data_IF_171503301180
#
_entry.id   IF_171503301180
#
_cell.length_a   1.000
_cell.length_b   1.000
_cell.length_c   1.000
_cell.angle_alpha   90.00
_cell.angle_beta   90.00
_cell.angle_gamma   90.00
#
_symmetry.space_group_name_H-M   'P 1'
#
loop_
_entity.id
_entity.type
_entity.pdbx_description
1 polymer ?
#
# COMPACT_ATOMS: atom_id res chain seq x y z
N UNK A 1 -4.76 -8.04 -10.79
CA UNK A 1 -4.52 -7.56 -9.10
C UNK A 1 -5.77 -8.29 -8.39
N UNK A 2 -5.91 -8.51 -7.63
CA UNK A 2 -7.17 -9.14 -6.54
C UNK A 2 -6.99 -8.20 -5.12
N UNK A 3 -8.63 -8.26 -4.39
CA UNK A 3 -8.40 -7.55 -3.32
C UNK A 3 -7.59 -8.83 -1.90
N UNK A 4 -7.40 -8.03 -1.11
CA UNK A 4 -6.49 -8.41 0.04
C UNK A 4 -4.99 -9.23 -0.52
N UNK A 5 -4.41 -8.97 -1.79
CA UNK A 5 -3.25 -9.52 -2.21
C UNK A 5 -1.93 -9.08 -1.47
N UNK A 6 -1.00 -9.04 -1.51
CA UNK A 6 0.00 -8.62 -0.97
C UNK A 6 0.89 -7.45 -2.27
N UNK A 7 1.51 -6.76 -1.88
CA UNK A 7 1.74 -5.98 -2.60
C UNK A 7 3.50 -5.36 -2.31
N UNK A 8 4.65 -5.10 -2.99
CA UNK A 8 5.52 -4.41 -2.44
C UNK A 8 5.87 -2.81 -3.49
N UNK A 9 6.08 -1.99 -2.52
CA UNK A 9 6.52 -0.34 -2.89
C UNK A 9 7.55 -0.58 -3.60
N UNK A 10 7.56 0.49 -4.76
CA UNK A 10 8.44 0.70 -5.65
C UNK A 10 8.66 1.56 -5.14
N UNK A 11 8.66 2.66 -4.94
CA UNK A 11 8.53 3.99 -4.06
C UNK A 11 8.86 4.27 -3.32
N UNK A 12 9.08 5.58 -3.28
CA UNK A 12 8.89 6.52 -1.27
C UNK A 12 7.10 6.66 -1.51
N UNK A 13 6.14 6.83 -0.85
CA UNK A 13 5.05 7.51 -0.88
C UNK A 13 5.11 8.72 -0.39
N UNK A 14 5.36 8.70 1.04
CA UNK A 14 5.71 9.78 2.06
C UNK A 14 6.77 9.73 2.62
N UNK A 15 7.01 10.43 4.18
CA UNK A 15 8.23 10.31 4.90
C UNK A 15 7.93 9.00 5.97
N UNK A 16 6.78 8.22 6.01
CA UNK A 16 6.82 6.93 6.79
C UNK A 16 6.66 5.93 5.95
N UNK A 17 5.56 5.89 4.85
CA UNK A 17 5.77 5.03 3.97
C UNK A 17 6.56 4.67 2.50
N UNK A 18 7.26 4.29 2.99
CA UNK A 18 8.85 3.95 1.82
C UNK A 18 9.27 2.85 1.13
N UNK A 19 9.76 2.86 -0.11
CA UNK A 19 9.65 1.54 -0.93
C UNK A 19 10.49 0.70 -0.07
N UNK A 20 9.83 -0.81 -0.90
CA UNK A 20 10.33 -1.81 0.14
C UNK A 20 9.10 -1.93 1.11
N UNK A 21 8.46 -1.89 1.62
CA UNK A 21 7.59 -1.75 2.39
C UNK A 21 6.70 -2.78 1.68
N UNK A 22 5.90 -4.26 2.36
CA UNK A 22 4.68 -4.79 2.01
C UNK A 22 3.39 -4.41 2.88
N UNK A 23 2.83 -4.48 1.95
CA UNK A 23 1.02 -4.01 1.80
C UNK A 23 0.02 -4.78 1.40
N UNK A 24 -1.16 -4.64 1.87
CA UNK A 24 -2.33 -5.61 1.13
C UNK A 24 -2.85 -4.56 0.58
N UNK A 25 -3.75 -4.56 -0.38
CA UNK A 25 -4.86 -4.07 -1.26
C UNK A 25 -6.40 -4.14 -0.56
N UNK A 26 -6.84 -3.07 0.41
CA UNK A 26 -7.61 -3.14 0.77
C UNK A 26 -9.45 -2.53 -0.17
N UNK A 27 -8.30 -2.18 -1.28
CA UNK A 27 -10.02 -1.84 -1.96
C UNK A 27 -9.56 -1.51 -3.68
N UNK A 28 -9.99 -2.10 -4.89
CA UNK A 28 -9.83 -1.94 -5.80
C UNK A 28 -10.89 -0.71 -6.56
N UNK A 29 -10.37 0.21 -7.26
CA UNK A 29 -11.46 1.17 -7.99
C UNK A 29 -11.31 0.81 -9.24
N UNK A 30 -10.11 0.27 -10.22
CA UNK A 30 -10.09 0.25 -11.38
C UNK A 30 -8.78 -0.83 -11.88
N UNK A 31 -8.43 -1.16 -12.92
CA UNK A 31 -7.64 -2.01 -13.03
C UNK A 31 -6.28 -1.65 -12.89
N UNK A 32 -6.22 -0.69 -12.68
CA UNK A 32 -4.89 -0.13 -12.09
C UNK A 32 -4.90 1.08 -10.75
N UNK A 33 -5.75 1.46 -10.61
CA UNK A 33 -5.87 2.21 -8.98
C UNK A 33 -6.43 1.25 -8.00
N UNK A 34 -5.65 1.58 -7.07
CA UNK A 34 -6.49 0.76 -5.76
C UNK A 34 -5.64 1.54 -4.46
N UNK A 35 -6.44 0.79 -3.51
CA UNK A 35 -6.10 1.38 -2.24
C UNK A 35 -5.28 0.40 -1.02
N UNK A 36 -4.61 0.61 -0.27
CA UNK A 36 -3.37 -0.19 0.43
C UNK A 36 -3.56 0.33 1.83
N UNK A 37 -3.38 -0.21 2.54
CA UNK A 37 -2.32 -0.67 4.09
C UNK A 37 -1.14 -0.84 4.27
N UNK A 38 -0.19 -0.68 4.98
CA UNK A 38 1.19 -1.20 5.64
C UNK A 38 0.69 -1.08 6.76
N UNK A 39 1.23 -2.33 7.33
CA UNK A 39 1.59 -2.71 8.69
C UNK A 39 3.45 -2.60 9.29
N UNK A 40 3.59 -2.10 10.60
CA UNK A 40 4.09 -2.58 11.07
C UNK A 40 4.61 -3.75 11.76
N UNK A 41 5.91 -4.34 12.57
CA UNK A 41 6.13 -5.34 12.79
C UNK A 41 5.49 -5.91 14.00
N UNK A 42 4.49 -4.70 14.61
CA UNK A 42 3.46 -5.31 15.61
C UNK A 42 1.87 -5.52 15.12
N UNK A 43 2.13 -5.22 13.49
CA UNK A 43 0.69 -5.32 13.37
C UNK A 43 -0.40 -4.05 13.20
N UNK A 44 0.48 -3.32 13.54
CA UNK A 44 -0.39 -1.97 13.73
C UNK A 44 -0.23 -1.07 12.57
N UNK A 45 -0.98 -0.66 11.71
CA UNK A 45 -1.28 0.31 10.68
C UNK A 45 -0.15 1.74 10.81
N UNK A 46 0.61 1.48 9.71
CA UNK A 46 1.34 2.63 9.70
C UNK A 46 0.57 4.27 9.45
N UNK A 47 0.68 4.96 9.98
CA UNK A 47 -0.03 6.12 9.65
C UNK A 47 0.51 7.17 9.09
N UNK A 48 -0.47 8.22 8.39
CA UNK A 48 0.13 9.31 7.72
C UNK A 48 -0.76 10.45 7.51
N UNK A 49 -0.77 11.80 7.89
CA UNK A 49 -1.93 12.57 8.42
C UNK A 49 -3.45 12.56 8.54
N UNK A 50 -3.10 11.36 9.60
CA UNK A 50 -4.18 10.79 9.84
C UNK A 50 -5.32 9.33 8.95
N UNK A 51 -4.39 9.28 7.46
CA UNK A 51 -4.53 8.25 7.24
C UNK A 51 -4.07 6.90 7.41
N UNK A 52 -4.78 6.07 7.54
CA UNK A 52 -4.31 4.79 7.70
C UNK A 52 -4.41 4.17 6.39
N UNK A 53 -4.65 4.26 5.10
CA UNK A 53 -4.91 3.81 4.33
C UNK A 53 -4.11 4.83 3.08
N UNK A 54 -4.10 4.27 1.89
CA UNK A 54 -3.25 5.09 0.57
C UNK A 54 -3.44 4.48 -0.81
N UNK A 55 -3.91 5.38 -1.45
CA UNK A 55 -3.89 5.40 -2.84
C UNK A 55 -2.80 4.72 -3.76
N UNK A 56 -2.80 3.95 -4.72
CA UNK A 56 -1.57 3.23 -5.04
C UNK A 56 -2.36 2.96 -6.85
N UNK A 57 -1.02 3.59 -7.49
CA UNK A 57 -0.76 3.19 -9.00
C UNK A 57 -0.50 1.78 -9.15
N UNK A 58 -0.69 1.10 -9.97
CA UNK A 58 0.04 -0.42 -10.10
C UNK A 58 1.35 -0.33 -10.79
N UNK A 59 1.82 0.95 -11.20
CA UNK A 59 3.19 1.49 -11.61
C UNK A 59 3.93 1.12 -10.88
N UNK A 60 3.44 1.72 -9.12
CA UNK A 60 4.28 1.69 -8.12
C UNK A 60 4.70 0.78 -7.06
N UNK A 61 4.01 -0.14 -7.55
CA UNK A 61 4.13 -1.85 -6.83
C UNK A 61 4.62 -2.65 -7.40
N UNK A 62 4.87 -3.45 -7.11
CA UNK A 62 5.09 -5.18 -7.61
C UNK A 62 3.84 -6.18 -6.66
N UNK A 63 3.05 -6.74 -7.77
CA UNK A 63 1.86 -7.80 -7.13
C UNK A 63 3.11 -8.91 -6.18
N UNK A 64 2.56 -9.33 -5.46
CA UNK A 64 3.11 -10.53 -4.71
C UNK A 64 2.16 -12.14 -4.94
#
# INVERSE_FOLDING_TARGET
>A
MKQYQIVELLVDLNPVIKKGMIGVILEIWNNENFEAEFLDYEGFNYTYNGNATFPLNIKDVRLL
#
